data_IF_883831517453
#
_entry.id   IF_883831517453
#
_cell.length_a   1.000
_cell.length_b   1.000
_cell.length_c   1.000
_cell.angle_alpha   90.00
_cell.angle_beta   90.00
_cell.angle_gamma   90.00
#
_symmetry.space_group_name_H-M   'P 1'
#
loop_
_entity.id
_entity.type
_entity.pdbx_description
1 polymer ?
#
# COMPACT_ATOMS: atom_id res chain seq x y z
N UNK A 1 4.74 -11.09 -22.44
CA UNK A 1 4.24 -10.92 -21.70
C UNK A 1 5.31 -9.53 -21.00
N UNK A 2 5.22 -8.80 -20.34
CA UNK A 2 6.61 -8.22 -19.65
C UNK A 2 6.15 -8.53 -18.11
N UNK A 3 6.90 -9.15 -17.68
CA UNK A 3 7.22 -10.00 -16.26
C UNK A 3 7.90 -8.35 -15.61
N UNK A 4 7.46 -7.98 -13.84
CA UNK A 4 8.27 -7.03 -13.34
C UNK A 4 9.38 -8.19 -12.58
N UNK A 5 10.24 -7.43 -12.58
CA UNK A 5 11.35 -8.10 -11.77
C UNK A 5 11.89 -6.95 -11.08
N UNK A 6 12.58 -7.73 -9.49
CA UNK A 6 12.71 -7.95 -8.52
C UNK A 6 11.48 -7.49 -7.30
N UNK A 7 12.36 -6.68 -6.16
CA UNK A 7 11.24 -7.24 -4.96
C UNK A 7 9.86 -5.92 -5.77
N UNK A 8 8.37 -7.17 -4.98
CA UNK A 8 7.35 -6.38 -4.48
C UNK A 8 7.04 -6.52 -3.16
N UNK A 9 6.51 -6.00 -2.64
CA UNK A 9 5.94 -5.81 -1.43
C UNK A 9 4.27 -5.63 -1.10
N UNK A 10 4.06 -6.54 -0.78
CA UNK A 10 2.23 -5.61 -0.39
C UNK A 10 2.30 -4.75 1.33
N UNK A 11 2.50 -3.71 1.01
CA UNK A 11 2.67 -2.58 2.03
C UNK A 11 0.78 -2.70 2.94
N UNK A 12 1.19 -2.22 4.12
CA UNK A 12 -0.05 -2.01 5.25
C UNK A 12 -0.77 -0.66 4.70
N UNK A 13 -2.30 -0.93 4.91
CA UNK A 13 -3.24 0.28 4.82
C UNK A 13 -2.84 1.51 6.17
N UNK A 14 -2.43 2.33 5.89
CA UNK A 14 -1.98 3.31 7.34
C UNK A 14 -4.08 3.47 7.51
N UNK A 15 -4.31 3.77 8.76
CA UNK A 15 -4.96 4.02 9.28
C UNK A 15 -5.37 5.19 10.81
N UNK A 16 -6.10 6.25 10.80
CA UNK A 16 -6.16 6.86 11.91
C UNK A 16 -6.84 6.13 13.31
N UNK A 17 -6.37 6.80 14.37
CA UNK A 17 -6.62 6.20 15.77
C UNK A 17 -8.51 5.75 15.38
N UNK A 18 -9.36 6.29 14.46
CA UNK A 18 -10.80 5.90 14.32
C UNK A 18 -10.90 4.57 13.92
N UNK A 19 -10.08 3.97 13.28
CA UNK A 19 -9.86 2.82 12.29
C UNK A 19 -10.48 3.55 10.26
N UNK A 20 -10.29 4.90 10.29
CA UNK A 20 -10.66 5.73 9.11
C UNK A 20 -9.02 5.55 7.82
N UNK A 21 -9.21 5.28 6.76
CA UNK A 21 -7.96 5.28 5.85
C UNK A 21 -7.38 6.18 6.22
N UNK A 22 -6.09 6.45 6.38
CA UNK A 22 -4.99 7.75 6.30
C UNK A 22 -4.00 7.96 5.20
N UNK A 23 -4.55 8.97 4.42
CA UNK A 23 -3.49 9.28 3.30
C UNK A 23 -2.19 9.97 3.50
N UNK A 24 -2.25 10.50 4.62
CA UNK A 24 -1.24 11.56 4.90
C UNK A 24 0.39 10.79 4.97
N UNK A 25 0.57 9.52 5.57
CA UNK A 25 1.78 8.71 5.51
C UNK A 25 2.01 8.17 4.52
N UNK A 26 1.55 7.59 3.33
CA UNK A 26 1.55 7.43 2.19
C UNK A 26 2.77 7.43 1.14
N UNK A 27 3.01 8.92 1.25
CA UNK A 27 4.37 9.41 0.21
C UNK A 27 5.59 9.26 0.89
N UNK A 28 5.68 9.46 2.43
CA UNK A 28 6.74 9.12 3.33
C UNK A 28 6.80 7.42 3.12
N UNK A 29 6.01 6.45 2.99
CA UNK A 29 5.99 5.21 3.33
C UNK A 29 6.70 5.11 1.78
N UNK A 30 6.28 5.44 0.75
CA UNK A 30 6.52 4.96 -0.35
C UNK A 30 8.18 5.29 -0.70
N UNK A 31 8.47 6.61 -0.45
CA UNK A 31 10.04 6.73 -0.23
C UNK A 31 10.81 5.83 0.49
N UNK A 32 10.08 5.78 1.52
CA UNK A 32 10.88 4.59 2.35
C UNK A 32 10.86 3.37 1.91
N UNK A 33 10.15 2.67 1.41
CA UNK A 33 9.91 1.68 0.81
C UNK A 33 10.61 1.46 -1.17
N UNK A 34 11.26 2.16 -1.50
CA UNK A 34 11.69 2.34 -2.52
C UNK A 34 13.71 2.85 -2.21
N UNK A 35 13.50 3.73 -1.00
CA UNK A 35 14.72 4.22 -0.86
C UNK A 35 15.22 2.70 -0.25
N UNK A 36 14.69 1.24 0.66
CA UNK A 36 15.34 0.33 0.75
C UNK A 36 15.08 -1.00 -0.65
N UNK A 37 15.12 -0.74 -2.09
CA UNK A 37 15.40 -1.02 -2.97
C UNK A 37 14.24 -1.89 -3.54
N UNK A 38 12.82 -1.75 -3.04
CA UNK A 38 11.77 -2.22 -3.74
C UNK A 38 11.53 -1.89 -4.75
N UNK A 39 11.09 -2.97 -5.59
CA UNK A 39 11.06 -2.37 -7.00
C UNK A 39 9.04 -2.09 -7.19
N UNK A 40 8.26 -2.32 -6.79
CA UNK A 40 7.07 -1.75 -6.86
C UNK A 40 6.47 -2.47 -5.39
N UNK A 41 4.80 -2.31 -5.84
CA UNK A 41 3.83 -2.90 -4.57
C UNK A 41 2.62 -3.74 -5.11
N UNK A 42 2.19 -3.91 -4.28
CA UNK A 42 1.17 -4.70 -4.19
C UNK A 42 -0.23 -3.52 -3.74
N UNK A 43 -0.80 -2.87 -4.21
CA UNK A 43 -1.92 -2.25 -3.28
C UNK A 43 -3.14 -3.13 -2.76
N UNK A 44 -3.89 -3.02 -1.56
CA UNK A 44 -5.00 -3.81 -1.71
C UNK A 44 -5.26 -5.53 -1.47
N UNK A 45 -3.87 -5.56 -0.97
CA UNK A 45 -3.80 -7.12 -1.09
C UNK A 45 -4.30 -7.97 0.56
N UNK A 46 -4.00 -8.44 0.87
CA UNK A 46 -3.96 -9.24 2.15
C UNK A 46 -3.52 -8.69 3.49
N UNK A 47 -2.14 -8.31 2.99
CA UNK A 47 -1.81 -7.64 4.15
C UNK A 47 -1.70 -6.06 3.81
N UNK A 48 -2.18 -5.41 2.90
CA UNK A 48 -2.97 -3.92 2.55
C UNK A 48 -4.20 -3.88 3.50
N UNK A 49 -4.83 -5.07 4.37
CA UNK A 49 -6.15 -5.27 4.77
C UNK A 49 -7.39 -5.00 3.93
N UNK A 50 -6.76 -4.82 2.39
CA UNK A 50 -7.81 -4.19 1.32
C UNK A 50 -8.98 -5.57 1.55
N UNK A 51 -9.56 -6.89 1.84
CA UNK A 51 -10.54 -7.32 1.93
C UNK A 51 -11.40 -6.54 3.37
N UNK A 52 -11.21 -5.75 4.13
CA UNK A 52 -12.02 -4.49 5.06
C UNK A 52 -12.43 -3.31 4.38
N UNK A 53 -11.80 -3.36 3.20
CA UNK A 53 -12.40 -1.75 3.28
C UNK A 53 -13.22 -1.94 2.13
N UNK A 54 -13.96 -0.55 2.16
CA UNK A 54 -15.03 -0.54 1.36
C UNK A 54 -14.62 -0.42 -0.23
N UNK A 55 -15.01 -0.40 -1.33
CA UNK A 55 -14.95 -0.18 -2.67
C UNK A 55 -13.69 1.37 -2.90
N UNK A 56 -14.82 2.45 -2.26
CA UNK A 56 -14.45 3.50 -1.76
C UNK A 56 -13.32 4.18 -1.55
N UNK A 57 -13.06 3.19 -0.38
CA UNK A 57 -11.62 3.08 0.69
C UNK A 57 -10.81 2.97 -0.34
N UNK A 58 -10.54 1.61 -0.98
CA UNK A 58 -9.75 0.91 -2.02
C UNK A 58 -9.68 1.78 -2.99
N UNK A 59 -10.06 2.87 -3.37
CA UNK A 59 -9.61 3.66 -4.39
C UNK A 59 -9.26 5.00 -3.97
N UNK A 60 -9.05 5.16 -2.90
CA UNK A 60 -8.34 6.61 -2.19
C UNK A 60 -6.96 5.96 -2.40
N UNK A 61 -6.00 4.75 -2.32
CA UNK A 61 -4.99 4.56 -2.21
C UNK A 61 -4.44 3.73 -3.31
#
# INVERSE_FOLDING_TARGET
MAHIQGLLVAPFTPFDKNGNVNLEPIARYAEMLHRNGLKGVFINGSSGEGYMLSDEERMLL
#
